data_IF_375850669765
#
_entry.id   IF_375850669765
#
_cell.length_a   1.000
_cell.length_b   1.000
_cell.length_c   1.000
_cell.angle_alpha   90.00
_cell.angle_beta   90.00
_cell.angle_gamma   90.00
#
_symmetry.space_group_name_H-M   'P 1'
#
loop_
_entity.id
_entity.type
_entity.pdbx_description
1 polymer ?
#
# COMPACT_ATOMS: atom_id res chain seq x y z
N UNK A 1 20.69 22.21 26.39
CA UNK A 1 20.00 21.40 26.25
C UNK A 1 18.84 22.20 25.32
N UNK A 2 19.47 21.46 23.95
CA UNK A 2 18.62 22.13 22.76
C UNK A 2 16.54 21.91 23.35
N UNK A 3 15.52 22.72 23.24
CA UNK A 3 14.67 22.34 23.23
C UNK A 3 14.04 21.24 21.85
N UNK A 4 13.76 20.20 21.92
CA UNK A 4 12.90 19.46 21.60
C UNK A 4 11.52 19.79 21.37
N UNK A 5 11.29 20.69 20.53
CA UNK A 5 10.37 21.73 20.10
C UNK A 5 9.59 20.19 19.60
N UNK A 6 8.31 20.43 20.13
CA UNK A 6 7.37 19.22 20.06
C UNK A 6 7.31 19.42 18.11
N UNK A 7 7.92 18.56 17.29
CA UNK A 7 7.76 18.43 16.14
C UNK A 7 6.42 17.77 15.59
N UNK A 8 6.07 18.55 14.74
CA UNK A 8 4.44 17.73 14.71
C UNK A 8 4.92 16.68 13.53
N UNK A 9 4.23 15.56 13.47
CA UNK A 9 4.26 14.65 12.31
C UNK A 9 4.08 15.12 10.74
N UNK A 10 3.33 16.47 11.07
CA UNK A 10 3.34 17.26 9.57
C UNK A 10 4.54 17.69 9.13
N UNK A 11 5.58 18.28 10.39
CA UNK A 11 6.85 18.99 10.05
C UNK A 11 7.90 17.99 9.22
N UNK A 12 7.54 16.90 10.61
CA UNK A 12 8.48 15.78 10.19
C UNK A 12 8.23 14.96 8.55
N UNK A 13 7.19 14.93 8.14
CA UNK A 13 6.58 14.29 7.26
C UNK A 13 7.38 15.27 5.99
N UNK A 14 6.74 16.63 6.12
CA UNK A 14 7.36 18.18 4.63
C UNK A 14 9.00 17.58 4.88
N UNK A 15 9.90 17.38 5.73
CA UNK A 15 11.22 17.14 5.64
C UNK A 15 11.29 16.17 5.03
N UNK A 16 10.74 14.96 4.94
CA UNK A 16 11.30 13.33 4.67
C UNK A 16 10.74 13.71 3.34
N UNK A 17 9.51 14.23 3.07
CA UNK A 17 8.71 14.03 1.70
C UNK A 17 10.03 15.17 0.31
N UNK A 18 10.28 16.01 1.25
CA UNK A 18 11.14 17.00 0.24
C UNK A 18 12.73 16.19 0.24
N UNK A 19 13.20 15.33 0.94
CA UNK A 19 14.27 14.62 0.72
C UNK A 19 13.95 13.87 -0.78
N UNK A 20 13.03 12.96 -0.94
CA UNK A 20 12.88 12.32 -2.33
C UNK A 20 12.40 12.96 -2.76
N UNK A 21 12.97 12.11 -4.33
CA UNK A 21 12.72 12.43 -5.63
C UNK A 21 11.37 11.82 -6.09
N UNK A 22 10.32 12.47 -5.87
CA UNK A 22 9.11 11.85 -6.63
C UNK A 22 8.65 12.62 -7.76
N UNK A 23 7.66 11.61 -8.69
CA UNK A 23 6.99 11.78 -9.79
C UNK A 23 6.12 12.24 -9.35
N UNK A 24 5.21 12.40 -10.62
CA UNK A 24 4.20 12.88 -10.96
C UNK A 24 2.81 11.43 -10.68
N UNK A 25 3.44 10.56 -10.64
CA UNK A 25 2.92 9.06 -10.18
C UNK A 25 2.35 9.00 -8.64
N UNK A 26 3.75 9.72 -8.08
CA UNK A 26 3.42 9.53 -6.36
C UNK A 26 2.89 10.82 -6.14
N UNK A 27 2.30 11.77 -6.45
CA UNK A 27 0.94 12.85 -5.67
C UNK A 27 -0.04 11.74 -4.80
N UNK A 28 -0.46 10.87 -5.70
CA UNK A 28 -1.74 10.71 -4.84
C UNK A 28 -1.41 10.00 -3.49
N UNK A 29 0.00 9.45 -3.66
CA UNK A 29 0.31 8.74 -2.27
C UNK A 29 0.46 10.16 -1.33
N UNK A 30 1.53 11.28 -1.87
CA UNK A 30 2.18 12.14 -0.90
C UNK A 30 0.27 12.58 -0.52
N UNK A 31 -0.39 13.32 -1.50
CA UNK A 31 -1.62 13.72 -0.82
C UNK A 31 -2.44 12.80 0.68
N UNK A 32 -2.22 11.29 0.07
CA UNK A 32 -2.75 10.82 0.64
C UNK A 32 -1.47 10.75 2.44
N UNK A 33 -0.49 10.87 2.08
CA UNK A 33 0.33 10.50 3.32
C UNK A 33 0.14 12.00 4.58
N UNK A 34 0.01 13.53 3.66
CA UNK A 34 -0.35 14.63 3.98
C UNK A 34 -1.39 14.93 5.16
N UNK A 35 -2.82 14.22 4.71
CA UNK A 35 -4.22 13.98 5.42
C UNK A 35 -3.36 13.29 6.62
N UNK A 36 -3.07 11.98 6.45
CA UNK A 36 -2.92 11.09 7.63
C UNK A 36 -2.32 11.64 9.02
N UNK A 37 -0.89 12.11 7.93
CA UNK A 37 -0.33 13.33 9.45
C UNK A 37 -0.91 13.98 9.71
N UNK A 38 -1.91 14.98 9.18
CA UNK A 38 -2.69 15.91 9.98
C UNK A 38 -4.20 15.34 10.78
N UNK A 39 -4.63 14.13 10.44
CA UNK A 39 -4.87 13.25 11.37
C UNK A 39 -4.59 12.72 12.52
N UNK A 40 -3.18 12.43 12.52
CA UNK A 40 -2.23 11.85 13.72
C UNK A 40 -2.30 13.51 14.28
N UNK A 41 -1.82 14.04 14.16
CA UNK A 41 -1.19 15.47 15.07
C UNK A 41 -3.02 15.85 15.90
N UNK A 42 -4.02 15.30 15.03
CA UNK A 42 -5.46 16.17 16.10
C UNK A 42 -5.84 14.87 16.54
N UNK A 43 -5.27 13.64 16.27
CA UNK A 43 -6.05 12.70 17.23
C UNK A 43 -5.48 12.47 19.14
N UNK A 44 -6.55 12.28 19.58
CA UNK A 44 -6.13 11.98 21.30
C UNK A 44 -6.07 10.46 21.52
N UNK A 45 -6.87 9.88 20.64
CA UNK A 45 -6.98 8.67 20.76
C UNK A 45 -6.02 7.54 20.61
N UNK A 46 -5.23 7.33 21.73
CA UNK A 46 -4.65 6.00 21.17
C UNK A 46 -4.20 4.98 20.27
N UNK A 47 -5.41 4.19 20.38
CA UNK A 47 -6.00 3.47 19.91
C UNK A 47 -6.40 3.94 17.92
N UNK A 48 -6.33 5.25 17.95
CA UNK A 48 -6.78 5.69 16.64
C UNK A 48 -5.72 6.45 15.95
N UNK A 49 -4.87 6.75 17.03
CA UNK A 49 -3.34 6.95 16.83
C UNK A 49 -2.81 5.98 15.95
N UNK A 50 -3.01 4.87 16.79
CA UNK A 50 -1.76 3.67 16.20
C UNK A 50 -2.47 2.46 14.88
N UNK A 51 -3.88 3.01 14.66
CA UNK A 51 -4.29 2.59 13.45
C UNK A 51 -3.78 3.63 11.79
N UNK A 52 -3.99 4.86 12.57
CA UNK A 52 -3.31 5.71 11.41
C UNK A 52 -1.96 5.91 11.75
N UNK A 53 -0.66 5.33 12.56
CA UNK A 53 0.47 5.61 12.24
C UNK A 53 0.68 4.54 11.67
N UNK A 54 0.00 3.15 11.44
CA UNK A 54 -0.10 1.74 11.17
C UNK A 54 -0.06 2.07 9.61
N UNK A 55 -1.28 3.12 8.99
CA UNK A 55 -1.76 3.28 7.47
C UNK A 55 -0.71 4.05 6.88
N UNK A 56 0.11 5.29 7.28
CA UNK A 56 1.23 6.20 7.22
C UNK A 56 2.19 5.59 6.88
N UNK A 57 2.52 4.79 7.89
CA UNK A 57 3.85 3.66 7.79
C UNK A 57 3.60 2.82 6.33
N UNK A 58 2.45 2.48 6.01
CA UNK A 58 2.37 2.18 4.57
C UNK A 58 2.89 3.28 3.61
N UNK A 59 2.27 3.34 3.54
CA UNK A 59 2.44 4.92 2.43
C UNK A 59 3.85 5.25 2.60
N UNK A 60 4.46 5.48 3.47
CA UNK A 60 5.80 5.88 3.49
C UNK A 60 6.53 4.84 2.93
N UNK A 61 6.10 3.54 3.09
CA UNK A 61 7.14 2.01 2.58
C UNK A 61 7.24 2.20 0.77
N UNK A 62 5.38 2.59 0.60
CA UNK A 62 5.39 2.44 -0.86
C UNK A 62 6.26 3.79 -1.35
N UNK A 63 6.36 5.02 -1.23
CA UNK A 63 6.97 6.25 -1.36
C UNK A 63 8.49 6.00 -0.98
N UNK A 64 9.09 4.63 -0.50
CA UNK A 64 10.82 4.59 -0.40
C UNK A 64 10.84 5.32 0.44
N UNK A 65 9.88 6.10 1.15
CA UNK A 65 10.74 7.18 2.49
C UNK A 65 11.40 6.22 4.05
N UNK A 66 11.21 4.89 3.54
CA UNK A 66 11.96 4.35 4.72
C UNK A 66 13.27 3.49 4.76
N UNK A 67 14.44 3.82 5.48
CA UNK A 67 15.35 2.84 4.47
C UNK A 67 15.00 1.38 4.55
N UNK A 68 14.20 0.66 4.42
CA UNK A 68 14.01 -0.94 4.75
C UNK A 68 14.22 -0.67 2.86
N UNK A 69 12.68 0.78 2.59
CA UNK A 69 12.10 0.25 1.34
C UNK A 69 13.12 1.35 0.74
N UNK A 70 14.09 1.60 0.68
CA UNK A 70 15.25 2.23 -0.07
C UNK A 70 16.08 1.35 -0.29
N UNK A 71 16.53 0.19 0.64
CA UNK A 71 17.27 -1.41 0.93
C UNK A 71 16.69 -1.69 -0.67
N UNK A 72 14.79 -1.86 -0.43
CA UNK A 72 14.31 -3.24 -1.23
C UNK A 72 14.30 -2.12 -3.09
N UNK A 73 14.10 -1.02 -3.43
CA UNK A 73 14.36 -0.49 -4.03
C UNK A 73 15.67 -1.06 -4.72
N UNK A 74 16.90 -0.67 -4.55
CA UNK A 74 18.12 -0.59 -4.68
C UNK A 74 18.51 -2.35 -5.36
N UNK A 75 17.74 -2.81 -4.32
CA UNK A 75 18.56 -4.29 -4.32
C UNK A 75 17.95 -4.95 -5.80
N UNK A 76 16.69 -4.14 -6.61
CA UNK A 76 16.55 -5.10 -7.56
C UNK A 76 15.61 -6.18 -7.65
N UNK A 77 15.39 -6.68 -6.35
CA UNK A 77 14.59 -8.08 -5.92
C UNK A 77 12.96 -7.65 -5.83
N UNK A 78 12.33 -8.14 -6.72
CA UNK A 78 11.41 -9.16 -6.61
C UNK A 78 10.79 -8.46 -4.91
N UNK A 79 10.05 -7.56 -4.39
CA UNK A 79 8.74 -7.79 -4.15
C UNK A 79 7.91 -7.46 -5.38
N UNK A 80 7.71 -9.11 -6.24
CA UNK A 80 6.84 -9.47 -6.74
C UNK A 80 5.97 -9.83 -5.58
N UNK A 81 4.58 -9.17 -6.08
CA UNK A 81 3.27 -9.73 -5.90
C UNK A 81 2.79 -10.08 -4.02
N UNK A 82 3.11 -8.85 -3.49
CA UNK A 82 2.15 -8.97 -2.56
C UNK A 82 1.13 -9.88 -2.37
N UNK A 83 1.36 -11.06 -2.40
CA UNK A 83 0.13 -12.16 -3.22
C UNK A 83 -1.28 -11.30 -3.47
N UNK A 84 -1.68 -11.38 -4.58
CA UNK A 84 -3.15 -11.35 -5.35
C UNK A 84 -3.82 -12.66 -4.39
N UNK A 85 -3.93 -12.28 -3.25
CA UNK A 85 -5.05 -13.67 -2.74
C UNK A 85 -6.32 -13.69 -3.41
N UNK A 86 -6.27 -14.47 -4.07
CA UNK A 86 -6.92 -15.05 -4.79
C UNK A 86 -7.82 -14.81 -4.85
N UNK A 87 -8.65 -13.82 -5.72
CA UNK A 87 -9.93 -12.83 -5.04
C UNK A 87 -11.30 -13.86 -4.74
N UNK A 88 -12.39 -13.94 -4.31
CA UNK A 88 -13.11 -14.95 -4.53
C UNK A 88 -13.79 -14.62 -6.05
N UNK A 89 -13.38 -13.45 -6.69
CA UNK A 89 -13.98 -13.33 -7.87
C UNK A 89 -12.99 -14.10 -8.88
N UNK A 90 -11.79 -14.34 -8.49
CA UNK A 90 -10.93 -15.33 -9.45
C UNK A 90 -11.31 -16.63 -9.55
N UNK A 91 -12.23 -16.80 -8.09
CA UNK A 91 -12.19 -18.15 -7.76
C UNK A 91 -14.06 -18.54 -9.33
N UNK A 92 -14.74 -17.45 -8.53
CA UNK A 92 -15.79 -17.56 -9.13
C UNK A 92 -15.85 -17.31 -11.02
N UNK A 93 -14.35 -16.71 -11.78
CA UNK A 93 -14.14 -16.92 -13.16
C UNK A 93 -14.00 -18.24 -13.63
N UNK A 94 -12.57 -18.61 -12.71
CA UNK A 94 -12.57 -20.27 -12.92
C UNK A 94 -13.10 -21.42 -12.81
N UNK A 95 -14.20 -20.73 -11.92
CA UNK A 95 -15.50 -21.97 -11.96
C UNK A 95 -16.28 -21.88 -12.86
N UNK A 96 -16.24 -20.58 -13.65
CA UNK A 96 -17.18 -20.03 -14.77
C UNK A 96 -16.37 -20.79 -15.83
N UNK A 97 -15.43 -21.07 -15.75
CA UNK A 97 -14.83 -21.36 -17.38
C UNK A 97 -14.88 -22.73 -17.09
N UNK A 98 -14.55 -23.67 -15.97
CA UNK A 98 -14.37 -24.57 -15.38
C UNK A 98 -16.30 -25.71 -16.01
N UNK A 99 -17.16 -24.45 -16.11
CA UNK A 99 -18.49 -25.14 -16.32
C UNK A 99 -18.14 -24.77 -18.15
N UNK A 100 -17.97 -23.78 -18.60
CA UNK A 100 -18.15 -23.82 -20.29
C UNK A 100 -17.33 -24.92 -20.85
N UNK A 101 -16.08 -25.38 -20.30
CA UNK A 101 -15.50 -26.16 -21.15
C UNK A 101 -15.88 -27.69 -21.36
N UNK A 102 -16.41 -28.09 -19.32
CA UNK A 102 -17.04 -28.92 -19.21
C UNK A 102 -18.61 -29.34 -20.24
N UNK A 103 -18.99 -28.45 -20.25
CA UNK A 103 -19.99 -28.63 -21.05
C UNK A 103 -20.32 -29.16 -22.11
N UNK A 104 -18.84 -28.35 -23.01
CA UNK A 104 -18.63 -28.86 -24.63
C UNK A 104 -17.84 -30.39 -24.73
N UNK A 105 -17.63 -31.20 -23.37
CA UNK A 105 -17.20 -32.03 -23.80
C UNK A 105 -18.28 -33.46 -23.82
N UNK A 106 -19.67 -33.29 -23.08
CA UNK A 106 -20.78 -34.49 -22.67
C UNK A 106 -21.03 -34.12 -24.23
N UNK A 107 -21.45 -34.05 -25.42
CA UNK A 107 -22.15 -33.63 -26.22
C UNK A 107 -21.47 -35.01 -27.22
N UNK A 108 -20.03 -34.70 -27.17
CA UNK A 108 -19.59 -35.87 -28.27
C UNK A 108 -19.46 -37.30 -28.09
N UNK A 109 -20.23 -37.68 -27.10
CA UNK A 109 -19.99 -39.29 -26.84
C UNK A 109 -21.67 -39.99 -27.18
N UNK A 110 -22.75 -39.91 -28.07
CA UNK A 110 -23.64 -39.99 -28.17
C UNK A 110 -23.43 -40.54 -30.01
N UNK A 111 -23.12 -41.60 -30.31
CA UNK A 111 -23.02 -42.10 -31.89
C UNK A 111 -23.04 -43.92 -31.68
#
# INVERSE_FOLDING_TARGET
MSDIESQSVMDALRSTLGALDLDEEDQAACALAWRLAEAIDTEGSARALADLAGKLLQVLESLGATPAARKALVKGVDQGAGARQRSALDELRERRDRRKNGAATVDATTT
#
